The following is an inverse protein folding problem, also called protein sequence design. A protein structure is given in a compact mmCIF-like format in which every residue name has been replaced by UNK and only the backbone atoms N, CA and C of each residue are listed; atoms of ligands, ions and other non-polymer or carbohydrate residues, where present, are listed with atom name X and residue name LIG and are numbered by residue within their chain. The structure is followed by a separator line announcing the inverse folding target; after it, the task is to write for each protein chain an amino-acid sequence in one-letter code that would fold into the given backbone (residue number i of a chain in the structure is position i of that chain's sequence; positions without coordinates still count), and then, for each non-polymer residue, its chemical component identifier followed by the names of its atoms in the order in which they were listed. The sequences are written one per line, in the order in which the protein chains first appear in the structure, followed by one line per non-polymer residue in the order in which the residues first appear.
data_IF_190003235995
#
_entry.id   IF_190003235995
#
_cell.length_a   1.000
_cell.length_b   1.000
_cell.length_c   1.000
_cell.angle_alpha   90.00
_cell.angle_beta   90.00
_cell.angle_gamma   90.00
#
_symmetry.space_group_name_H-M   'P 1'
#
loop_
_entity.id
_entity.type
_entity.pdbx_description
1 polymer ?
#
# COMPACT_ATOMS: atom_id res chain seq x y z
N UNK A 1 18.35 -23.70 -10.44
CA UNK A 1 17.20 -24.04 -9.44
C UNK A 1 16.25 -22.75 -9.15
N UNK A 2 15.43 -23.08 -8.67
CA UNK A 2 14.00 -22.27 -8.08
C UNK A 2 14.08 -21.76 -7.01
N UNK A 3 13.72 -20.76 -6.47
CA UNK A 3 13.02 -20.78 -5.07
C UNK A 3 14.19 -20.09 -3.82
N UNK A 4 14.06 -19.18 -3.28
CA UNK A 4 12.99 -18.56 -2.69
C UNK A 4 13.25 -17.22 -1.77
N UNK A 5 12.12 -16.32 -0.90
CA UNK A 5 10.81 -16.81 -0.60
C UNK A 5 10.29 -15.50 -0.64
N UNK A 6 8.72 -16.01 -0.42
CA UNK A 6 7.28 -15.55 0.19
C UNK A 6 7.79 -14.95 1.77
N UNK A 7 7.90 -13.84 2.44
CA UNK A 7 7.44 -13.49 3.67
C UNK A 7 6.39 -12.44 3.65
N UNK A 8 4.88 -12.83 3.61
CA UNK A 8 4.64 -13.51 5.25
C UNK A 8 4.20 -13.13 6.17
N UNK A 9 2.69 -12.89 6.46
CA UNK A 9 2.36 -12.30 7.77
C UNK A 9 0.76 -11.89 7.88
N UNK A 10 -0.15 -12.48 7.63
CA UNK A 10 -1.67 -12.39 8.12
C UNK A 10 -1.34 -11.74 9.87
N UNK A 11 -2.50 -11.36 9.84
CA UNK A 11 -2.22 -10.27 10.82
C UNK A 11 -3.42 -9.39 11.17
N UNK A 12 -4.58 -8.89 12.13
CA UNK A 12 -5.37 -8.70 11.86
C UNK A 12 -5.05 -7.60 12.89
N UNK A 13 -5.86 -6.64 13.86
CA UNK A 13 -5.48 -5.58 14.91
C UNK A 13 -4.78 -4.75 14.77
N UNK A 14 -5.02 -3.63 14.76
CA UNK A 14 -4.48 -2.35 14.69
C UNK A 14 -3.51 -1.95 16.21
N UNK A 15 -2.42 -0.98 15.70
CA UNK A 15 -1.15 -0.78 16.31
C UNK A 15 -0.59 0.42 16.20
N UNK A 16 -0.21 1.54 15.30
CA UNK A 16 0.27 2.49 15.05
C UNK A 16 2.01 2.44 15.02
N UNK A 17 2.54 2.61 14.31
CA UNK A 17 4.10 2.43 13.76
C UNK A 17 4.35 1.60 13.41
N UNK A 18 4.59 0.94 12.33
CA UNK A 18 5.62 0.15 11.56
C UNK A 18 5.75 0.69 10.04
N UNK A 19 6.36 1.24 9.71
CA UNK A 19 7.62 1.39 8.66
C UNK A 19 7.01 1.32 7.12
N UNK A 20 6.37 2.92 6.70
CA UNK A 20 6.34 3.00 5.05
C UNK A 20 7.78 3.49 4.69
N UNK A 21 9.15 2.69 4.79
CA UNK A 21 10.32 2.83 4.69
C UNK A 21 10.60 2.72 3.01
N UNK A 22 9.41 2.19 2.57
CA UNK A 22 9.76 1.75 0.99
C UNK A 22 8.49 2.87 0.50
N UNK A 23 8.64 2.76 -1.07
CA UNK A 23 7.53 3.05 -1.63
C UNK A 23 6.85 2.38 -2.41
N UNK A 24 7.34 0.84 -1.94
CA UNK A 24 6.74 -0.26 -2.28
C UNK A 24 5.38 -0.67 -1.19
N UNK A 25 6.13 -0.87 0.09
CA UNK A 25 5.11 -0.84 1.20
C UNK A 25 4.02 -0.38 1.61
N UNK A 26 4.11 1.27 0.85
CA UNK A 26 3.11 2.23 0.80
C UNK A 26 1.97 1.93 -0.02
N UNK A 27 2.10 1.40 -1.14
CA UNK A 27 1.50 0.78 -2.11
C UNK A 27 0.61 -0.30 -1.87
N UNK A 28 1.30 -1.11 -0.61
CA UNK A 28 0.50 -2.17 -0.29
C UNK A 28 -0.69 -1.92 0.82
N UNK A 29 -0.40 -0.91 1.31
CA UNK A 29 -0.78 -0.77 2.69
C UNK A 29 -2.16 0.45 2.02
N UNK A 30 -2.37 0.13 1.26
CA UNK A 30 -3.53 1.04 0.18
C UNK A 30 -4.31 0.27 -0.77
N UNK A 31 -3.99 -0.78 -0.48
CA UNK A 31 -5.00 -1.62 -1.48
C UNK A 31 -6.15 -2.04 -0.68
N UNK A 32 -7.13 -1.91 -1.80
CA UNK A 32 -7.97 -1.98 -1.02
C UNK A 32 -9.02 -0.66 -0.10
N UNK A 33 -8.12 0.28 -0.34
CA UNK A 33 -8.35 1.48 0.20
C UNK A 33 -8.85 2.40 -0.49
N UNK A 34 -10.16 3.76 -0.42
CA UNK A 34 -9.87 4.54 -1.11
C UNK A 34 -8.88 5.57 -1.02
N UNK A 35 -8.43 5.80 -1.95
CA UNK A 35 -7.41 6.49 -2.45
C UNK A 35 -7.64 8.02 -3.13
N UNK A 36 -7.18 9.09 -2.98
CA UNK A 36 -6.55 10.27 -3.67
C UNK A 36 -6.17 10.56 -4.25
N UNK A 37 -5.95 10.85 -6.04
CA UNK A 37 -4.67 10.91 -6.51
C UNK A 37 -4.54 12.52 -6.99
N UNK A 38 -3.64 13.29 -6.76
CA UNK A 38 -3.67 15.02 -6.91
C UNK A 38 -2.48 14.50 -8.43
N UNK A 39 -3.13 15.31 -9.16
CA UNK A 39 -2.02 15.67 -10.52
C UNK A 39 -2.04 16.88 -10.57
N UNK A 40 -0.56 17.30 -11.36
CA UNK A 40 -0.36 18.66 -11.14
C UNK A 40 -1.12 19.66 -12.06
N UNK A 41 -2.45 19.11 -12.81
CA UNK A 41 -3.71 19.84 -13.52
C UNK A 41 -4.56 20.50 -12.71
N UNK A 42 -4.35 19.78 -11.39
CA UNK A 42 -4.98 20.49 -9.79
C UNK A 42 -6.51 19.61 -10.23
N UNK A 43 -6.54 18.47 -11.16
CA UNK A 43 -7.52 17.47 -10.98
C UNK A 43 -7.02 16.59 -9.67
N UNK A 44 -7.72 16.45 -8.73
CA UNK A 44 -8.53 14.84 -8.10
C UNK A 44 -9.14 13.84 -8.61
N UNK A 45 -8.18 12.90 -8.39
CA UNK A 45 -9.03 11.60 -8.81
C UNK A 45 -9.06 10.64 -7.80
N UNK A 46 -10.33 9.91 -7.69
CA UNK A 46 -10.65 9.10 -6.69
C UNK A 46 -10.49 7.71 -7.32
N UNK A 47 -10.49 6.66 -6.27
CA UNK A 47 -10.57 5.41 -6.45
C UNK A 47 -10.04 4.34 -5.72
N UNK A 48 -10.03 3.05 -6.01
CA UNK A 48 -9.55 1.96 -4.88
C UNK A 48 -8.47 1.51 -6.00
N UNK A 49 -7.39 1.39 -5.00
CA UNK A 49 -5.92 0.22 -5.34
C UNK A 49 -6.36 -1.15 -5.24
N UNK A 50 -6.55 -1.83 -6.52
CA UNK A 50 -6.90 -3.21 -6.71
C UNK A 50 -5.65 -4.27 -6.06
#
# INVERSE_FOLDING_TARGET
MSGGGGGGGGGEKGSGTTTTKTPADFLKSIRGRPVVVKLNSGVDYRGFRV
#
